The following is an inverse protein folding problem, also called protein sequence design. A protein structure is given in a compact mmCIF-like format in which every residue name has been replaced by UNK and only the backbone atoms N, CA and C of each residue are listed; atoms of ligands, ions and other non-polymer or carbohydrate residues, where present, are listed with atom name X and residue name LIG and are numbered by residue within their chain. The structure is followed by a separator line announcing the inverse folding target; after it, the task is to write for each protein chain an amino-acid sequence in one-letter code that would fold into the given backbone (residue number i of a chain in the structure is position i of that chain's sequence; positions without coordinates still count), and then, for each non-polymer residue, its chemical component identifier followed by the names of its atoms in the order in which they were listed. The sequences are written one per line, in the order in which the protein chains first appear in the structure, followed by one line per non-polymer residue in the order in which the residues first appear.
data_IF_957710888724
#
_entry.id   IF_957710888724
#
_cell.length_a   1.000
_cell.length_b   1.000
_cell.length_c   1.000
_cell.angle_alpha   90.00
_cell.angle_beta   90.00
_cell.angle_gamma   90.00
#
_symmetry.space_group_name_H-M   'P 1'
#
loop_
_entity.id
_entity.type
_entity.pdbx_description
1 polymer ?
#
# COMPACT_ATOMS: atom_id res chain seq x y z
N UNK A 1 -13.58 49.12 43.94
CA UNK A 1 -14.03 48.43 42.31
C UNK A 1 -14.03 46.86 42.78
N UNK A 2 -14.81 46.45 42.37
CA UNK A 2 -15.89 46.04 41.75
C UNK A 2 -15.53 45.37 40.37
N UNK A 3 -15.62 44.11 39.48
CA UNK A 3 -16.66 43.23 40.29
C UNK A 3 -16.46 42.02 38.68
N UNK A 4 -16.95 41.20 39.13
CA UNK A 4 -17.27 40.06 38.16
C UNK A 4 -16.46 39.18 36.57
N UNK A 5 -16.28 37.78 36.92
CA UNK A 5 -15.12 37.40 35.33
C UNK A 5 -16.35 36.09 36.62
N UNK A 6 -17.71 36.18 36.44
CA UNK A 6 -18.11 34.96 36.66
C UNK A 6 -19.39 34.66 35.14
N UNK A 7 -18.24 34.05 34.28
CA UNK A 7 -19.17 33.39 33.18
C UNK A 7 -18.73 32.30 32.30
N UNK A 8 -18.49 30.77 32.75
CA UNK A 8 -18.55 29.43 32.37
C UNK A 8 -19.96 29.52 31.52
N UNK A 9 -19.89 29.66 30.38
CA UNK A 9 -21.00 29.01 29.44
C UNK A 9 -20.57 27.50 29.60
N UNK A 10 -21.39 26.86 29.92
CA UNK A 10 -21.79 25.39 29.67
C UNK A 10 -22.33 25.18 28.55
N UNK A 11 -22.02 24.79 27.41
CA UNK A 11 -22.17 24.21 26.14
C UNK A 11 -22.64 22.63 26.50
N UNK A 12 -24.18 22.60 26.67
CA UNK A 12 -24.58 21.45 26.86
C UNK A 12 -25.52 21.35 25.58
N UNK A 13 -24.87 20.98 24.47
CA UNK A 13 -26.00 20.63 23.28
C UNK A 13 -25.44 19.33 22.82
N UNK A 14 -26.08 18.31 23.99
CA UNK A 14 -26.28 17.03 23.89
C UNK A 14 -26.83 16.51 22.51
N UNK A 15 -25.76 16.54 21.12
CA UNK A 15 -26.27 16.03 20.67
C UNK A 15 -26.32 14.02 20.77
N UNK A 16 -27.52 13.85 21.00
CA UNK A 16 -27.69 12.55 21.23
C UNK A 16 -27.01 11.96 19.79
N UNK A 17 -25.57 11.69 19.80
CA UNK A 17 -25.43 10.48 18.47
C UNK A 17 -26.35 8.99 18.34
N UNK A 18 -27.02 9.11 17.21
CA UNK A 18 -28.04 7.85 16.97
C UNK A 18 -27.10 6.91 17.47
N UNK A 19 -27.97 6.30 18.82
CA UNK A 19 -27.16 5.11 19.29
C UNK A 19 -28.14 3.67 18.33
N UNK A 20 -28.24 3.79 17.24
CA UNK A 20 -28.14 3.10 16.35
C UNK A 20 -26.83 2.83 15.48
N UNK A 21 -25.63 2.22 16.90
CA UNK A 21 -24.87 1.69 15.79
C UNK A 21 -25.30 0.69 15.85
N UNK A 22 -25.85 0.04 14.55
CA UNK A 22 -26.23 -0.99 13.70
C UNK A 22 -25.11 -1.96 14.34
N UNK A 23 -25.93 -3.26 15.50
CA UNK A 23 -25.41 -4.58 15.39
C UNK A 23 -24.91 -5.22 14.72
N UNK A 24 -23.81 -4.79 14.12
CA UNK A 24 -23.16 -5.28 12.89
C UNK A 24 -23.33 -6.93 13.43
N UNK A 25 -23.88 -7.64 12.33
CA UNK A 25 -24.19 -9.09 12.81
C UNK A 25 -23.11 -9.70 12.90
N UNK A 26 -22.63 -10.16 14.04
CA UNK A 26 -21.46 -10.62 14.29
C UNK A 26 -21.76 -12.27 13.68
N UNK A 27 -22.37 -12.90 13.48
CA UNK A 27 -22.42 -13.98 12.74
C UNK A 27 -22.03 -13.76 11.32
N UNK A 28 -22.52 -12.73 10.64
CA UNK A 28 -21.72 -12.59 9.25
C UNK A 28 -20.13 -12.20 9.18
N UNK A 29 -19.71 -11.46 10.12
CA UNK A 29 -18.43 -11.00 10.88
C UNK A 29 -18.06 -12.62 10.81
N UNK A 30 -18.02 -13.31 11.47
CA UNK A 30 -17.53 -14.23 12.11
C UNK A 30 -17.93 -15.48 10.69
N UNK A 31 -18.39 -15.27 10.10
CA UNK A 31 -18.49 -16.22 8.61
C UNK A 31 -17.87 -16.23 7.84
N UNK A 32 -17.56 -14.40 7.64
CA UNK A 32 -16.70 -14.10 6.66
C UNK A 32 -15.11 -14.24 6.86
N UNK A 33 -14.88 -14.10 8.00
CA UNK A 33 -13.58 -14.33 8.58
C UNK A 33 -12.99 -15.69 8.64
N UNK A 34 -14.20 -16.44 9.13
CA UNK A 34 -13.88 -18.17 8.58
C UNK A 34 -13.41 -18.42 7.46
N UNK A 35 -14.67 -18.22 6.20
CA UNK A 35 -14.74 -18.32 4.98
C UNK A 35 -13.59 -18.15 4.32
N UNK A 36 -13.05 -16.63 4.57
CA UNK A 36 -11.48 -16.64 4.17
C UNK A 36 -10.61 -17.17 4.49
N UNK A 37 -10.52 -17.60 5.76
CA UNK A 37 -9.60 -18.04 6.19
C UNK A 37 -8.99 -19.50 5.67
N UNK A 38 -10.77 -20.15 5.65
CA UNK A 38 -10.77 -21.51 4.36
C UNK A 38 -10.29 -21.75 3.04
N UNK A 39 -10.68 -20.13 2.49
CA UNK A 39 -9.93 -19.95 0.88
C UNK A 39 -8.80 -19.73 0.85
N UNK A 40 -8.29 -18.87 1.51
CA UNK A 40 -6.75 -18.91 2.20
C UNK A 40 -5.63 -19.73 2.11
N UNK A 41 -6.34 -20.94 3.07
CA UNK A 41 -5.93 -22.45 3.15
C UNK A 41 -5.79 -23.22 2.02
N UNK A 42 -7.24 -23.31 1.33
CA UNK A 42 -7.17 -23.72 0.32
C UNK A 42 -6.08 -23.40 -1.26
N UNK A 43 -6.66 -21.85 -1.12
CA UNK A 43 -5.39 -21.72 -2.10
C UNK A 43 -3.92 -21.78 -2.19
N UNK A 44 -3.43 -22.09 -1.27
CA UNK A 44 -2.16 -22.59 -0.87
C UNK A 44 -1.86 -23.98 -0.77
N UNK A 45 -2.91 -24.87 -0.66
CA UNK A 45 -2.99 -26.04 -1.10
C UNK A 45 -3.04 -26.60 -2.24
N UNK A 46 -4.17 -26.13 -3.09
CA UNK A 46 -3.93 -26.11 -4.54
C UNK A 46 -2.88 -25.76 -5.05
N UNK A 47 -2.24 -24.45 -4.72
CA UNK A 47 -0.57 -23.83 -5.17
C UNK A 47 0.54 -24.96 -4.91
N UNK A 48 0.41 -25.60 -4.11
CA UNK A 48 1.55 -26.53 -3.57
C UNK A 48 1.42 -27.68 -4.06
N UNK A 49 0.53 -28.51 -4.58
CA UNK A 49 -0.06 -29.62 -5.68
C UNK A 49 -0.22 -28.81 -7.13
N UNK A 50 0.36 -27.73 -7.32
CA UNK A 50 0.67 -27.17 -9.13
C UNK A 50 -0.96 -27.13 -9.64
N UNK A 51 -2.18 -27.12 -8.87
CA UNK A 51 -3.35 -26.69 -10.01
C UNK A 51 -3.35 -25.84 -10.25
N UNK A 52 -3.11 -25.48 -11.31
CA UNK A 52 -2.74 -23.59 -11.82
C UNK A 52 -4.19 -23.43 -12.07
N UNK A 53 -5.11 -24.30 -13.12
CA UNK A 53 -6.98 -23.91 -13.49
C UNK A 53 -7.45 -24.19 -12.00
N UNK A 54 -7.51 -24.74 -11.38
CA UNK A 54 -8.30 -24.27 -9.44
C UNK A 54 -7.72 -23.41 -9.26
N UNK A 55 -6.56 -22.15 -8.95
CA UNK A 55 -6.05 -21.60 -8.51
C UNK A 55 -6.54 -20.43 -9.64
N UNK A 56 -6.19 -20.62 -10.57
CA UNK A 56 -6.81 -19.41 -11.13
C UNK A 56 -8.18 -18.53 -11.30
N UNK A 57 -9.42 -20.45 -11.48
CA UNK A 57 -10.30 -19.63 -10.97
C UNK A 57 -11.03 -18.84 -9.42
N UNK A 58 -10.18 -20.07 -8.69
CA UNK A 58 -10.24 -19.53 -6.99
C UNK A 58 -10.07 -17.78 -7.71
N UNK A 59 -9.02 -17.60 -7.72
CA UNK A 59 -8.25 -16.03 -7.67
C UNK A 59 -9.32 -15.21 -8.73
N UNK A 60 -9.92 -15.88 -9.60
CA UNK A 60 -10.47 -15.13 -10.63
C UNK A 60 -12.27 -14.59 -9.50
N UNK A 61 -12.71 -15.76 -8.71
CA UNK A 61 -13.87 -15.65 -8.19
C UNK A 61 -13.83 -14.85 -6.83
N UNK A 62 -12.65 -14.64 -5.87
CA UNK A 62 -12.04 -13.66 -5.05
C UNK A 62 -11.67 -12.30 -5.41
N UNK A 63 -11.50 -12.25 -7.04
CA UNK A 63 -10.93 -11.29 -7.08
C UNK A 63 -12.48 -10.09 -7.54
N UNK A 64 -13.00 -8.94 -6.92
CA UNK A 64 -13.84 -8.17 -7.17
C UNK A 64 -13.32 -7.40 -7.94
N UNK A 65 -14.19 -6.50 -8.67
CA UNK A 65 -14.50 -4.91 -9.32
C UNK A 65 -14.04 -3.77 -8.56
N UNK A 66 -13.46 -2.50 -8.98
CA UNK A 66 -13.38 -1.84 -8.07
C UNK A 66 -14.69 -0.68 -8.49
N UNK A 67 -15.54 -0.51 -7.80
CA UNK A 67 -16.73 0.30 -7.79
C UNK A 67 -15.74 1.93 -8.52
N UNK A 68 -16.27 2.85 -9.16
CA UNK A 68 -15.47 3.74 -9.83
C UNK A 68 -16.70 4.73 -10.20
N UNK A 69 -16.75 6.02 -10.60
CA UNK A 69 -17.60 7.39 -10.88
C UNK A 69 -17.79 6.75 -12.79
N UNK A 70 -16.90 5.86 -13.49
CA UNK A 70 -17.28 5.78 -14.84
C UNK A 70 -17.32 4.16 -14.81
N UNK A 71 -17.87 3.66 -13.84
CA UNK A 71 -17.92 2.02 -13.70
C UNK A 71 -19.30 1.12 -14.44
N UNK A 72 -20.14 2.60 -15.07
CA UNK A 72 -21.49 2.13 -14.83
C UNK A 72 -21.79 1.11 -15.47
N UNK A 73 -20.48 -0.09 -16.18
CA UNK A 73 -20.88 -1.17 -17.18
C UNK A 73 -19.88 -0.80 -18.09
N UNK A 74 -20.39 -2.00 -19.41
CA UNK A 74 -19.51 -2.12 -20.62
C UNK A 74 -18.54 -2.70 -21.03
N UNK A 75 -17.69 -2.47 -22.19
CA UNK A 75 -16.39 -2.93 -22.20
C UNK A 75 -15.64 -1.58 -21.79
N UNK A 76 -14.47 -1.97 -21.62
CA UNK A 76 -13.36 -0.85 -21.04
C UNK A 76 -12.01 -1.22 -21.69
N UNK A 77 -10.96 0.27 -22.26
CA UNK A 77 -10.06 -0.45 -23.16
C UNK A 77 -8.88 -1.41 -22.77
N UNK A 78 -8.42 -0.55 -21.14
CA UNK A 78 -8.23 -1.26 -20.44
C UNK A 78 -8.46 -1.93 -18.96
N UNK A 79 -8.12 -3.25 -19.02
CA UNK A 79 -8.24 -4.15 -17.46
C UNK A 79 -7.08 -4.26 -16.47
N UNK A 80 -6.82 -3.55 -15.51
CA UNK A 80 -5.98 -3.89 -14.77
C UNK A 80 -6.11 -4.61 -13.44
N UNK A 81 -5.17 -5.06 -13.05
CA UNK A 81 -5.06 -5.84 -11.63
C UNK A 81 -4.63 -5.42 -10.66
N UNK A 82 -5.13 -4.72 -9.56
CA UNK A 82 -4.71 -3.79 -8.34
C UNK A 82 -4.88 -5.13 -7.32
N UNK A 83 -3.50 -5.35 -6.65
CA UNK A 83 -3.41 -5.99 -5.52
C UNK A 83 -3.50 -4.91 -4.37
N UNK A 84 -4.49 -5.43 -3.19
CA UNK A 84 -5.24 -4.37 -2.06
C UNK A 84 -4.43 -4.29 -1.75
N UNK A 85 -3.94 -3.09 -0.80
CA UNK A 85 -3.22 -2.75 0.69
C UNK A 85 -3.88 -1.11 0.86
N UNK A 86 -3.98 -0.96 2.28
CA UNK A 86 -4.36 -0.26 2.98
C UNK A 86 -3.61 1.21 1.91
N UNK A 87 -4.50 1.96 2.55
CA UNK A 87 -4.27 3.73 1.29
C UNK A 87 -3.78 3.16 0.18
N UNK A 88 -3.59 2.26 -0.69
CA UNK A 88 -3.32 2.19 -1.75
C UNK A 88 -4.48 2.21 -2.87
N UNK A 89 -5.69 1.95 -2.30
CA UNK A 89 -6.67 1.53 -3.10
C UNK A 89 -7.16 3.20 -3.12
N UNK A 90 -7.17 4.42 -2.46
CA UNK A 90 -7.48 5.27 -2.61
C UNK A 90 -6.69 6.00 -3.77
N UNK A 91 -5.04 6.16 -3.71
CA UNK A 91 -4.31 6.28 -4.91
C UNK A 91 -4.80 5.57 -6.20
N UNK A 92 -5.29 4.11 -6.05
CA UNK A 92 -5.95 3.59 -7.58
C UNK A 92 -7.16 4.40 -7.78
N UNK A 93 -8.02 4.64 -7.02
CA UNK A 93 -9.05 5.09 -7.09
C UNK A 93 -9.34 6.78 -7.56
N UNK A 94 -8.40 7.54 -6.72
CA UNK A 94 -8.09 8.51 -7.41
C UNK A 94 -7.45 8.99 -8.74
N UNK A 95 -6.53 8.09 -9.07
CA UNK A 95 -6.21 8.06 -10.82
C UNK A 95 -7.02 6.74 -11.46
N UNK A 96 -6.79 5.75 -11.37
CA UNK A 96 -7.07 4.76 -12.59
C UNK A 96 -8.66 4.78 -12.11
N UNK A 97 -9.03 4.60 -11.25
CA UNK A 97 -10.51 4.62 -11.10
C UNK A 97 -10.89 5.60 -11.31
N UNK A 98 -10.81 6.83 -11.47
CA UNK A 98 -10.99 7.86 -12.47
C UNK A 98 -10.92 7.99 -13.92
N UNK A 99 -10.43 7.02 -14.41
CA UNK A 99 -10.23 6.69 -15.70
C UNK A 99 -11.43 6.20 -16.82
N UNK A 100 -12.10 7.10 -17.80
CA UNK A 100 -13.30 5.81 -18.62
C UNK A 100 -12.42 4.69 -19.12
N UNK A 101 -11.34 4.79 -19.36
CA UNK A 101 -10.77 3.84 -20.06
C UNK A 101 -10.60 2.66 -19.18
N UNK A 102 -10.85 2.39 -18.13
CA UNK A 102 -9.91 1.58 -17.13
C UNK A 102 -11.16 1.02 -16.53
N UNK A 103 -10.99 -0.34 -16.40
CA UNK A 103 -11.21 -1.02 -15.60
C UNK A 103 -10.51 -1.58 -14.43
N UNK A 104 -10.55 -1.35 -12.97
CA UNK A 104 -9.67 -1.79 -12.29
C UNK A 104 -10.50 -2.86 -11.07
N UNK A 105 -10.01 -4.49 -11.35
CA UNK A 105 -10.09 -5.56 -10.66
C UNK A 105 -9.01 -5.30 -9.00
N UNK A 106 -9.49 -5.56 -8.13
CA UNK A 106 -9.26 -5.45 -6.73
C UNK A 106 -8.97 -7.19 -6.59
N UNK A 107 -7.67 -7.60 -6.33
CA UNK A 107 -7.51 -9.03 -5.51
C UNK A 107 -6.82 -8.30 -3.78
N UNK A 108 -7.80 -8.88 -3.43
CA UNK A 108 -6.96 -9.02 -1.97
C UNK A 108 -5.47 -9.64 -1.77
N UNK A 109 -4.36 -8.66 -1.25
CA UNK A 109 -3.03 -9.13 -0.89
C UNK A 109 -3.00 -10.44 -0.97
N UNK A 110 -3.85 -10.99 0.19
CA UNK A 110 -4.06 -12.56 0.81
C UNK A 110 -3.74 -13.39 -0.38
N UNK A 111 -4.62 -13.35 -1.54
CA UNK A 111 -4.67 -14.19 -2.40
C UNK A 111 -3.32 -14.48 -3.27
N UNK A 112 -2.62 -13.67 -3.36
CA UNK A 112 -0.84 -13.66 -3.87
C UNK A 112 0.13 -13.95 -2.65
N UNK A 113 -0.17 -13.72 -1.29
CA UNK A 113 0.57 -13.95 -0.04
C UNK A 113 0.59 -15.40 -0.24
N UNK A 114 -1.14 -16.44 -0.35
CA UNK A 114 -1.07 -17.81 -0.21
C UNK A 114 -0.72 -18.73 -1.19
N UNK A 115 -0.43 -18.31 -2.20
CA UNK A 115 0.22 -18.57 -3.55
C UNK A 115 1.43 -19.03 -2.60
N UNK A 116 2.17 -17.38 -2.49
CA UNK A 116 3.46 -17.36 -2.52
C UNK A 116 3.64 -18.32 -1.72
N UNK A 117 3.08 -18.66 -0.49
CA UNK A 117 3.52 -19.56 0.99
C UNK A 117 3.58 -20.75 0.36
N UNK A 118 3.01 -21.35 -0.92
CA UNK A 118 3.15 -23.03 -1.10
C UNK A 118 4.60 -22.76 -1.50
N UNK A 119 4.96 -22.04 -1.87
CA UNK A 119 6.62 -22.26 -2.56
C UNK A 119 7.68 -21.59 -1.50
N UNK A 120 7.45 -20.27 -1.07
CA UNK A 120 8.62 -19.54 -0.42
C UNK A 120 8.69 -20.02 0.95
N UNK A 121 10.02 -19.98 2.01
CA UNK A 121 10.25 -20.37 2.68
C UNK A 121 9.57 -18.87 3.84
N UNK A 122 9.15 -19.86 4.87
CA UNK A 122 8.31 -18.69 5.87
C UNK A 122 9.38 -17.45 6.75
N UNK A 123 10.82 -17.77 6.13
CA UNK A 123 11.78 -16.96 6.54
C UNK A 123 11.35 -15.32 5.60
N UNK A 124 11.55 -15.32 4.55
CA UNK A 124 11.03 -14.27 2.98
C UNK A 124 9.94 -13.60 4.22
N UNK A 125 10.41 -11.89 4.43
CA UNK A 125 9.80 -10.87 4.30
C UNK A 125 10.23 -9.57 3.11
N UNK A 126 9.30 -8.60 3.59
CA UNK A 126 9.46 -7.67 2.59
C UNK A 126 10.89 -6.69 3.14
N UNK A 127 11.22 -7.07 3.99
CA UNK A 127 12.77 -6.38 4.36
C UNK A 127 13.89 -7.30 4.72
N UNK A 128 13.49 -8.82 4.37
CA UNK A 128 14.51 -9.91 3.70
C UNK A 128 14.16 -10.71 2.65
N UNK A 129 14.51 -9.94 1.58
CA UNK A 129 13.91 -11.09 0.80
C UNK A 129 15.28 -11.43 -0.08
N UNK A 130 16.53 -10.83 -0.21
CA UNK A 130 17.79 -11.33 -0.66
C UNK A 130 18.06 -12.53 -0.26
N UNK A 131 18.65 -13.55 -0.76
CA UNK A 131 19.41 -14.79 -0.02
C UNK A 131 20.13 -15.61 -0.74
N UNK A 132 21.11 -15.66 -0.28
CA UNK A 132 22.49 -17.02 -1.62
C UNK A 132 22.12 -18.09 -1.08
N UNK A 133 21.45 -18.69 -0.08
CA UNK A 133 20.66 -20.12 -0.54
C UNK A 133 19.67 -20.86 -1.04
N UNK A 134 20.90 -21.66 -1.90
CA UNK A 134 20.17 -22.27 -2.96
C UNK A 134 19.04 -22.85 -3.46
N UNK A 135 18.14 -23.54 -2.39
CA UNK A 135 17.20 -24.06 -1.83
C UNK A 135 15.69 -22.80 -1.95
N UNK A 136 16.13 -21.45 -1.11
CA UNK A 136 15.52 -20.03 -1.67
C UNK A 136 15.27 -19.65 -2.68
N UNK A 137 16.71 -19.74 -3.83
CA UNK A 137 16.89 -19.65 -5.18
C UNK A 137 15.94 -20.60 -5.98
N UNK A 138 15.47 -21.87 -5.57
CA UNK A 138 15.15 -22.64 -6.28
C UNK A 138 13.82 -22.40 -6.22
N UNK A 139 12.97 -22.43 -4.82
CA UNK A 139 11.60 -21.97 -4.38
C UNK A 139 11.27 -20.60 -5.11
N UNK A 140 12.01 -19.09 -5.51
CA UNK A 140 11.57 -18.46 -6.52
C UNK A 140 11.55 -18.77 -7.46
N UNK A 141 12.36 -19.32 -8.31
CA UNK A 141 12.44 -20.07 -9.82
C UNK A 141 11.11 -20.72 -9.63
N UNK A 142 10.71 -21.87 -8.67
CA UNK A 142 9.60 -22.43 -9.10
C UNK A 142 8.26 -21.82 -8.61
N UNK A 143 8.60 -20.57 -7.69
CA UNK A 143 6.88 -19.95 -7.55
C UNK A 143 6.61 -19.02 -8.97
N UNK A 144 7.64 -18.11 -9.16
CA UNK A 144 7.39 -17.31 -11.00
C UNK A 144 7.12 -18.62 -11.81
N UNK A 145 7.66 -19.80 -12.15
CA UNK A 145 7.53 -20.84 -13.14
C UNK A 145 5.63 -21.03 -12.68
N UNK A 146 5.43 -20.83 -11.87
CA UNK A 146 4.06 -21.68 -11.61
C UNK A 146 3.30 -20.22 -11.84
N UNK A 147 3.30 -18.86 -11.50
CA UNK A 147 2.67 -18.25 -11.81
C UNK A 147 2.76 -17.84 -13.56
N UNK A 148 3.67 -18.35 -14.27
CA UNK A 148 3.69 -18.04 -15.33
C UNK A 148 2.57 -19.25 -16.38
N UNK A 149 2.56 -20.42 -15.23
CA UNK A 149 1.86 -21.10 -16.27
C UNK A 149 0.15 -20.64 -15.62
N UNK A 150 -0.05 -20.43 -14.43
CA UNK A 150 -1.59 -20.16 -14.08
C UNK A 150 -1.84 -18.73 -14.72
N UNK A 151 -0.84 -17.67 -15.17
CA UNK A 151 -1.62 -16.54 -15.40
C UNK A 151 -2.33 -16.50 -17.00
N UNK A 152 -1.64 -17.27 -17.76
CA UNK A 152 -2.94 -17.38 -18.94
C UNK A 152 -4.14 -17.84 -18.73
N UNK A 153 -4.37 -18.95 -17.75
CA UNK A 153 -5.55 -19.18 -17.37
C UNK A 153 -6.33 -18.37 -16.93
N UNK A 154 -5.70 -17.07 -16.10
CA UNK A 154 -6.41 -16.29 -15.43
C UNK A 154 -6.79 -15.26 -16.33
N UNK A 155 -6.09 -14.82 -17.45
CA UNK A 155 -6.14 -13.93 -18.13
C UNK A 155 -7.68 -14.09 -19.03
N UNK A 156 -7.63 -15.27 -19.25
CA UNK A 156 -8.66 -16.23 -20.63
C UNK A 156 -9.71 -15.96 -19.43
N UNK A 157 -9.66 -15.90 -17.74
CA UNK A 157 -11.20 -15.84 -17.21
C UNK A 157 -11.36 -14.86 -16.94
N UNK A 158 -10.77 -13.76 -16.96
CA UNK A 158 -10.71 -12.36 -16.98
C UNK A 158 -9.56 -11.20 -17.75
N UNK A 159 -9.47 -10.68 -18.49
CA UNK A 159 -8.88 -10.08 -19.00
C UNK A 159 -8.15 -9.07 -18.39
N UNK A 160 -6.62 -8.79 -18.41
CA UNK A 160 -5.48 -7.97 -17.43
C UNK A 160 -4.44 -7.69 -18.59
N UNK A 161 -4.55 -6.55 -18.93
CA UNK A 161 -3.72 -5.58 -19.42
C UNK A 161 -2.63 -5.02 -18.51
N UNK A 162 -2.54 -5.10 -17.16
CA UNK A 162 -1.63 -5.18 -16.66
C UNK A 162 -1.69 -5.11 -15.12
N UNK A 163 -0.51 -5.54 -14.38
CA UNK A 163 -0.75 -5.06 -12.78
C UNK A 163 -0.29 -3.88 -12.03
N UNK A 164 -0.96 -3.67 -11.08
CA UNK A 164 -0.70 -2.49 -10.01
C UNK A 164 -0.43 -2.61 -8.53
N UNK A 165 0.86 -2.57 -8.17
CA UNK A 165 1.01 -3.33 -6.66
C UNK A 165 1.35 -2.10 -6.12
N UNK A 166 1.18 -1.82 -3.88
CA UNK A 166 1.60 -0.56 -3.56
C UNK A 166 3.14 -0.78 -3.51
N UNK A 167 3.82 -1.55 -3.17
CA UNK A 167 5.07 -1.40 -3.09
C UNK A 167 6.15 -2.33 -4.15
N UNK A 168 7.28 -2.26 -4.56
CA UNK A 168 8.24 -2.54 -5.17
C UNK A 168 8.61 -4.43 -4.77
N UNK A 169 9.09 -4.40 -3.14
CA UNK A 169 9.82 -4.95 -2.50
C UNK A 169 8.64 -5.85 -1.42
N UNK A 170 7.57 -6.06 -1.74
CA UNK A 170 6.80 -7.03 -1.21
C UNK A 170 6.87 -8.69 -1.79
N UNK A 171 7.22 -9.24 -0.77
CA UNK A 171 7.86 -11.25 -0.75
C UNK A 171 7.29 -11.08 -2.03
N UNK A 172 5.86 -11.72 -1.66
CA UNK A 172 5.27 -12.43 -2.33
C UNK A 172 4.67 -12.01 -4.36
N UNK A 173 5.02 -10.35 -4.30
CA UNK A 173 4.66 -9.95 -5.46
C UNK A 173 6.01 -9.90 -6.44
N UNK A 174 7.34 -10.17 -5.75
CA UNK A 174 8.31 -10.04 -6.62
C UNK A 174 8.35 -10.77 -7.84
N UNK A 175 8.07 -12.25 -7.30
CA UNK A 175 8.10 -13.49 -8.40
C UNK A 175 7.18 -13.00 -9.35
N UNK A 176 5.92 -12.80 -8.52
CA UNK A 176 4.68 -12.01 -9.79
C UNK A 176 5.01 -11.13 -10.99
N UNK A 177 5.82 -10.12 -10.65
CA UNK A 177 6.45 -8.64 -11.31
C UNK A 177 7.20 -9.55 -12.42
N UNK A 178 8.53 -10.80 -11.70
CA UNK A 178 9.03 -11.41 -12.68
C UNK A 178 8.18 -11.97 -13.90
N UNK A 179 7.09 -12.66 -13.29
CA UNK A 179 6.48 -13.51 -14.61
C UNK A 179 5.91 -12.70 -15.23
N UNK A 180 4.81 -11.76 -14.54
CA UNK A 180 4.50 -10.91 -15.67
C UNK A 180 4.98 -9.97 -16.69
N UNK A 181 6.39 -10.16 -16.47
CA UNK A 181 7.47 -9.32 -17.51
C UNK A 181 7.60 -10.33 -18.42
N UNK A 182 7.69 -11.63 -18.27
CA UNK A 182 7.70 -12.36 -19.36
C UNK A 182 6.67 -13.10 -19.97
N UNK A 183 5.48 -12.78 -19.57
CA UNK A 183 4.62 -13.01 -20.20
C UNK A 183 3.79 -11.60 -21.30
N UNK A 184 4.99 -10.66 -20.74
CA UNK A 184 4.58 -8.89 -21.79
C UNK A 184 3.82 -8.42 -21.22
N UNK A 185 3.02 -9.06 -19.88
CA UNK A 185 2.28 -8.05 -19.13
C UNK A 185 3.16 -7.25 -18.27
N UNK A 186 2.66 -5.62 -18.39
CA UNK A 186 3.49 -4.52 -17.52
C UNK A 186 3.00 -5.05 -16.09
N UNK A 187 3.55 -4.91 -15.24
CA UNK A 187 3.53 -5.07 -13.69
C UNK A 187 4.13 -3.79 -13.26
N UNK A 188 3.21 -2.38 -12.58
CA UNK A 188 3.64 -1.21 -12.39
C UNK A 188 3.69 -1.50 -10.83
N UNK A 189 4.66 -0.76 -9.87
CA UNK A 189 4.52 -0.63 -8.34
C UNK A 189 4.03 0.90 -8.36
N UNK A 190 3.08 1.48 -7.60
CA UNK A 190 3.35 2.80 -6.99
C UNK A 190 3.40 2.68 -5.69
N UNK A 191 5.17 2.66 -5.06
CA UNK A 191 5.83 2.88 -4.40
C UNK A 191 5.47 3.97 -3.14
N UNK A 192 4.53 3.62 -2.47
CA UNK A 192 3.82 5.26 -1.51
C UNK A 192 4.42 5.45 -0.45
N UNK A 193 5.89 4.73 -0.04
CA UNK A 193 6.60 5.22 1.14
C UNK A 193 6.89 6.40 0.80
N UNK A 194 6.59 7.74 0.29
CA UNK A 194 7.93 8.60 -0.14
C UNK A 194 8.29 9.68 0.78
N UNK A 195 7.50 9.40 2.47
CA UNK A 195 7.99 10.35 3.38
C UNK A 195 9.51 10.41 3.76
N UNK A 196 10.37 10.48 3.19
CA UNK A 196 11.92 10.54 3.32
C UNK A 196 12.11 11.84 3.56
N UNK A 197 13.17 12.31 4.24
CA UNK A 197 13.89 13.57 4.27
C UNK A 197 15.39 13.24 3.43
N UNK A 198 16.37 14.20 3.34
CA UNK A 198 17.51 14.00 2.40
C UNK A 198 18.52 13.58 3.30
N UNK A 199 18.56 13.69 4.92
CA UNK A 199 19.70 12.49 5.57
C UNK A 199 19.39 11.42 6.17
N UNK A 200 17.84 10.45 5.39
CA UNK A 200 17.67 9.25 6.04
C UNK A 200 18.23 8.51 4.19
N UNK A 201 18.61 9.47 3.47
CA UNK A 201 18.83 8.58 2.04
C UNK A 201 19.70 7.43 1.79
N UNK A 202 20.22 7.90 2.37
CA UNK A 202 21.30 6.52 2.35
C UNK A 202 21.49 5.34 3.07
N UNK A 203 21.03 5.54 4.20
CA UNK A 203 20.44 4.65 5.05
C UNK A 203 19.09 3.58 4.09
N UNK A 204 18.35 4.33 3.69
CA UNK A 204 17.46 3.57 2.90
C UNK A 204 17.70 3.38 1.58
N UNK A 205 18.69 3.94 0.96
CA UNK A 205 19.75 3.23 -0.42
C UNK A 205 20.17 1.85 -0.05
N UNK A 206 21.27 2.05 1.39
CA UNK A 206 21.54 0.84 1.78
C UNK A 206 20.69 -0.81 2.21
N UNK A 207 19.23 -0.20 2.85
CA UNK A 207 18.58 -0.81 3.29
C UNK A 207 17.57 -1.32 2.11
N UNK A 208 17.39 -1.00 0.96
CA UNK A 208 17.50 -1.30 -0.25
C UNK A 208 17.71 -2.15 -1.07
N UNK A 209 19.36 -1.82 -1.35
CA UNK A 209 20.31 -2.68 -2.30
C UNK A 209 20.26 -4.15 -1.32
N UNK A 210 20.46 -4.00 -0.09
CA UNK A 210 21.18 -4.92 0.47
C UNK A 210 20.16 -6.24 0.83
N UNK A 211 18.69 -5.68 1.44
CA UNK A 211 17.72 -6.11 1.91
C UNK A 211 16.75 -6.51 0.95
N UNK A 212 16.28 -5.74 0.17
CA UNK A 212 15.02 -5.72 -0.87
C UNK A 212 15.64 -6.37 -2.50
N UNK A 213 16.85 -5.41 -2.81
CA UNK A 213 17.01 -5.82 -4.23
C UNK A 213 16.57 -5.65 -5.37
N UNK A 214 16.53 -5.77 -6.62
CA UNK A 214 16.57 -5.39 -7.55
C UNK A 214 14.44 -5.83 -8.12
N UNK A 215 14.10 -4.87 -8.24
CA UNK A 215 13.04 -5.09 -8.78
C UNK A 215 12.41 -5.89 -10.49
N UNK A 216 12.10 -6.39 -10.79
CA UNK A 216 12.10 -6.95 -11.93
C UNK A 216 10.83 -6.74 -12.85
N UNK A 217 9.68 -5.95 -12.07
CA UNK A 217 8.33 -4.89 -12.89
C UNK A 217 8.96 -3.92 -14.13
N UNK A 218 7.96 -3.87 -14.50
CA UNK A 218 8.11 -2.88 -15.81
C UNK A 218 8.44 -1.02 -15.37
N UNK A 219 8.29 -0.59 -14.41
CA UNK A 219 8.23 0.74 -13.79
C UNK A 219 7.87 0.81 -12.33
N UNK A 220 8.63 1.87 -11.94
CA UNK A 220 7.78 2.20 -10.62
C UNK A 220 7.26 3.58 -10.71
N UNK A 221 6.61 3.55 -10.02
CA UNK A 221 5.84 5.18 -9.94
C UNK A 221 5.72 5.43 -8.49
N UNK A 222 6.85 6.72 -8.43
CA UNK A 222 6.94 7.46 -6.99
C UNK A 222 6.17 8.79 -6.53
N UNK A 223 6.16 9.38 -5.21
CA UNK A 223 5.72 10.47 -4.85
C UNK A 223 6.77 11.53 -5.13
N UNK A 224 7.45 12.06 -4.98
CA UNK A 224 8.79 12.69 -5.13
C UNK A 224 10.31 12.28 -5.95
N UNK A 225 11.16 13.10 -6.02
CA UNK A 225 11.81 13.12 -6.33
C UNK A 225 13.64 12.24 -5.54
N UNK A 226 13.32 12.73 -3.77
CA UNK A 226 13.72 12.02 -2.98
C UNK A 226 13.46 10.27 -3.13
N UNK A 227 12.46 10.03 -3.56
CA UNK A 227 12.71 8.35 -3.41
C UNK A 227 13.09 7.96 -4.90
N UNK A 228 12.93 8.58 -5.75
CA UNK A 228 13.53 8.20 -7.02
C UNK A 228 14.94 7.93 -7.37
N UNK A 229 15.91 9.16 -6.18
CA UNK A 229 17.07 8.60 -5.87
C UNK A 229 17.42 7.98 -4.98
N UNK A 230 16.94 7.60 -4.63
CA UNK A 230 17.03 6.68 -3.27
C UNK A 230 17.01 4.94 -4.09
N UNK A 231 15.90 4.77 -4.55
CA UNK A 231 15.71 3.50 -5.58
C UNK A 231 16.74 3.36 -6.62
N UNK A 232 17.20 4.84 -7.59
CA UNK A 232 18.46 4.48 -7.91
C UNK A 232 19.66 4.28 -7.96
N UNK A 233 19.84 4.78 -6.84
CA UNK A 233 20.69 4.69 -5.93
C UNK A 233 21.19 3.31 -5.37
N UNK A 234 20.39 2.52 -4.56
CA UNK A 234 20.09 1.30 -4.10
C UNK A 234 20.19 0.54 -6.04
N UNK A 235 19.51 0.62 -6.75
CA UNK A 235 20.26 -0.44 -7.94
C UNK A 235 18.86 -1.30 -7.84
N UNK A 236 17.67 -0.68 -7.36
CA UNK A 236 15.97 -1.02 -7.20
C UNK A 236 15.87 -1.63 -8.94
N UNK A 237 16.02 0.05 -9.67
CA UNK A 237 15.54 0.06 -11.04
C UNK A 237 16.49 0.87 -11.79
N UNK A 238 16.16 1.14 -12.95
CA UNK A 238 16.83 1.85 -13.81
C UNK A 238 16.58 3.35 -13.52
N UNK A 239 16.71 4.43 -13.83
CA UNK A 239 16.71 5.87 -14.05
C UNK A 239 14.87 6.27 -14.47
N UNK A 240 15.26 5.69 -15.69
CA UNK A 240 14.42 5.63 -17.39
C UNK A 240 13.13 4.87 -16.34
N UNK A 241 13.18 3.67 -15.52
CA UNK A 241 11.91 3.30 -15.44
C UNK A 241 11.31 3.56 -14.37
N UNK A 242 11.91 4.73 -13.63
CA UNK A 242 11.00 5.68 -12.80
C UNK A 242 10.01 6.75 -13.00
N UNK A 243 9.53 6.72 -12.26
CA UNK A 243 8.27 8.44 -12.78
C UNK A 243 7.39 8.57 -11.24
N UNK A 244 8.19 10.11 -11.26
CA UNK A 244 7.50 10.91 -10.67
C UNK A 244 5.63 11.12 -10.74
N UNK A 245 5.02 10.48 -9.92
CA UNK A 245 3.53 10.87 -10.46
C UNK A 245 2.82 11.27 -8.90
N UNK A 246 3.80 12.18 -8.12
CA UNK A 246 2.83 12.57 -7.01
C UNK A 246 1.93 11.73 -5.98
N UNK A 247 1.26 12.47 -5.03
CA UNK A 247 0.63 11.72 -4.31
C UNK A 247 -1.05 11.44 -4.91
N UNK A 248 -1.46 10.73 -5.87
CA UNK A 248 -2.81 10.96 -6.67
C UNK A 248 -4.08 10.81 -5.28
N UNK A 249 -4.23 10.13 -4.27
CA UNK A 249 -5.09 10.66 -2.98
C UNK A 249 -5.31 11.66 -2.86
N UNK A 250 -4.07 12.98 -2.55
CA UNK A 250 -3.91 14.56 -2.78
C UNK A 250 -4.72 15.18 -3.16
N UNK A 251 -4.79 14.93 -4.89
CA UNK A 251 -5.23 15.63 -6.24
C UNK A 251 -6.58 16.01 -5.43
N UNK A 252 -7.27 15.33 -4.81
CA UNK A 252 -8.72 16.29 -4.39
C UNK A 252 -8.57 17.66 -3.84
N UNK A 253 -7.49 17.23 -2.80
CA UNK A 253 -6.84 18.49 -1.71
C UNK A 253 -6.40 19.37 -2.73
N UNK A 254 -5.49 19.26 -3.51
CA UNK A 254 -5.32 20.18 -3.99
C UNK A 254 -5.68 20.97 -5.22
N UNK A 255 -7.08 20.29 -5.52
CA UNK A 255 -7.58 21.03 -6.24
C UNK A 255 -8.31 21.60 -5.61
N UNK A 256 -8.96 21.66 -4.14
CA UNK A 256 -9.50 22.54 -3.57
C UNK A 256 -9.09 23.59 -3.10
N UNK A 257 -7.71 23.32 -2.74
CA UNK A 257 -6.77 24.39 -2.06
C UNK A 257 -6.58 25.77 -3.17
N UNK A 258 -6.22 24.98 -4.88
CA UNK A 258 -6.15 25.80 -5.36
C UNK A 258 -7.63 26.68 -5.90
N UNK A 259 -8.81 26.18 -5.79
CA UNK A 259 -9.80 26.85 -5.89
C UNK A 259 -10.28 28.12 -4.99
N UNK A 260 -9.82 27.68 -4.01
CA UNK A 260 -10.12 28.48 -3.20
C UNK A 260 -8.82 29.55 -3.08
N UNK A 261 -8.06 29.48 -3.19
CA UNK A 261 -6.75 30.37 -3.58
C UNK A 261 -7.10 31.02 -4.95
N UNK A 262 -7.79 30.57 -5.90
CA UNK A 262 -8.09 31.49 -7.16
C UNK A 262 -9.43 32.58 -7.38
N UNK A 263 -9.86 31.85 -6.38
CA UNK A 263 -11.51 32.63 -6.15
C UNK A 263 -11.10 34.06 -5.24
N UNK A 264 -10.12 35.02 -6.31
CA UNK A 264 -10.07 36.32 -5.18
C UNK A 264 -10.80 36.81 -4.02
N UNK A 265 -12.16 35.92 -4.00
CA UNK A 265 -12.74 35.84 -2.55
C UNK A 265 -13.57 34.67 -2.33
N UNK A 266 -14.02 33.92 -1.84
CA UNK A 266 -15.07 33.24 -1.16
C UNK A 266 -15.95 34.09 -0.46
N UNK A 267 -16.78 35.37 -0.87
CA UNK A 267 -17.77 35.58 -0.15
C UNK A 267 -19.27 34.99 0.23
N UNK A 268 -18.95 33.46 -0.38
CA UNK A 268 -20.17 33.22 -0.49
C UNK A 268 -19.77 31.25 -0.23
N UNK A 269 -18.48 30.96 -0.24
CA UNK A 269 -18.40 28.98 0.17
C UNK A 269 -18.18 28.86 1.69
N UNK A 270 -18.32 29.40 2.63
CA UNK A 270 -18.34 29.56 4.04
C UNK A 270 -19.72 30.25 4.34
N UNK A 271 -21.07 30.69 3.88
CA UNK A 271 -22.23 30.83 3.83
C UNK A 271 -23.08 30.26 5.09
N UNK A 272 -22.62 28.86 4.55
CA UNK A 272 -23.45 27.99 5.86
C UNK A 272 -22.84 27.90 7.22
N UNK A 273 -21.88 28.68 7.53
CA UNK A 273 -21.25 28.94 9.07
C UNK A 273 -20.21 27.79 9.30
N UNK A 274 -20.32 27.24 8.62
CA UNK A 274 -19.06 25.61 8.61
C UNK A 274 -17.70 25.19 8.63
N UNK A 275 -16.82 26.19 9.36
CA UNK A 275 -15.66 26.07 8.78
C UNK A 275 -15.09 24.92 8.88
N UNK A 276 -14.25 24.88 7.82
CA UNK A 276 -13.47 23.42 7.36
C UNK A 276 -11.86 23.19 8.09
N UNK A 277 -11.49 22.29 8.60
CA UNK A 277 -10.65 22.38 9.98
C UNK A 277 -9.75 21.20 8.98
N UNK A 278 -8.50 21.43 8.65
CA UNK A 278 -7.52 20.41 8.12
C UNK A 278 -6.57 20.34 9.30
N UNK A 279 -6.82 18.86 9.71
CA UNK A 279 -5.96 18.38 11.08
C UNK A 279 -4.59 17.23 10.70
N UNK A 280 -3.85 16.99 11.29
CA UNK A 280 -2.72 16.31 10.40
C UNK A 280 -2.38 15.78 12.07
N UNK A 281 -1.95 14.23 11.96
CA UNK A 281 -1.81 13.86 13.57
C UNK A 281 -0.87 13.08 13.03
N UNK A 282 0.59 12.74 14.20
CA UNK A 282 1.80 12.46 13.86
C UNK A 282 2.01 11.22 15.02
N UNK A 283 2.35 9.81 14.90
CA UNK A 283 2.82 9.43 15.97
C UNK A 283 4.51 9.65 16.29
N UNK A 284 4.41 9.44 17.82
CA UNK A 284 6.01 9.26 18.60
C UNK A 284 6.87 9.11 17.96
N UNK A 285 6.48 8.19 16.65
CA UNK A 285 7.84 7.50 15.51
C UNK A 285 7.97 8.11 14.73
N UNK A 286 6.47 8.56 13.81
CA UNK A 286 6.25 9.31 12.69
C UNK A 286 8.15 9.96 12.07
N UNK A 287 8.55 9.50 10.89
CA UNK A 287 9.84 10.15 10.70
C UNK A 287 10.92 10.00 11.36
N UNK A 288 11.23 9.28 12.38
CA UNK A 288 12.26 8.84 13.22
C UNK A 288 12.39 7.28 12.01
N UNK A 289 14.26 6.49 11.99
CA UNK A 289 14.45 5.41 11.29
C UNK A 289 14.29 4.44 12.68
N UNK A 290 13.31 3.61 11.83
CA UNK A 290 12.85 2.38 12.21
C UNK A 290 12.54 1.08 11.53
N UNK A 291 13.14 -0.50 11.66
CA UNK A 291 13.19 -1.11 11.15
C UNK A 291 12.46 -2.06 11.72
N UNK A 292 10.90 -1.76 10.81
CA UNK A 292 10.12 -3.07 11.80
C UNK A 292 10.05 -4.28 10.79
N UNK A 293 9.98 -5.16 11.65
CA UNK A 293 9.91 -6.82 11.64
C UNK A 293 8.37 -7.34 12.37
N UNK A 294 8.14 -8.58 11.69
CA UNK A 294 7.18 -9.56 11.84
C UNK A 294 6.83 -9.70 13.21
N UNK A 295 6.07 -10.16 13.54
CA UNK A 295 5.58 -10.64 15.50
C UNK A 295 6.42 -12.62 15.77
N UNK A 296 6.72 -12.78 14.55
CA UNK A 296 7.24 -13.94 14.53
C UNK A 296 8.40 -14.18 14.50
N UNK A 297 9.64 -13.04 14.51
CA UNK A 297 11.05 -12.90 14.12
C UNK A 297 11.85 -13.01 15.29
N UNK A 298 10.94 -13.18 16.89
CA UNK A 298 11.92 -13.30 18.13
C UNK A 298 11.89 -12.24 18.54
N UNK A 299 11.68 -10.79 17.60
CA UNK A 299 12.17 -9.38 18.03
C UNK A 299 11.55 -9.04 18.66
N UNK A 300 11.50 -8.60 20.21
CA UNK A 300 11.10 -7.96 21.01
C UNK A 300 10.46 -6.14 20.70
N UNK A 301 9.07 -5.65 20.26
CA UNK A 301 8.91 -4.79 19.97
C UNK A 301 8.65 -5.08 18.76
N UNK A 302 8.54 -5.76 18.16
CA UNK A 302 8.86 -5.90 16.93
C UNK A 302 9.82 -4.97 15.52
N UNK A 303 10.33 -4.49 16.18
CA UNK A 303 11.34 -3.40 15.44
C UNK A 303 12.56 -3.58 16.18
N UNK A 304 13.92 -3.43 15.30
CA UNK A 304 14.98 -4.45 15.53
C UNK A 304 15.74 -2.89 16.20
N UNK A 305 16.38 -3.42 17.00
CA UNK A 305 17.47 -2.41 17.80
C UNK A 305 18.62 -1.68 16.35
N UNK A 306 18.64 -0.50 16.55
CA UNK A 306 19.58 0.40 15.62
C UNK A 306 20.43 0.82 16.51
N UNK A 307 21.82 -0.21 16.98
CA UNK A 307 22.31 0.18 17.93
C UNK A 307 23.51 1.52 17.68
N UNK A 308 23.34 2.37 16.80
CA UNK A 308 24.19 3.70 16.30
C UNK A 308 23.29 4.71 16.93
N UNK A 309 24.16 6.14 16.68
CA UNK A 309 23.06 7.61 17.03
C UNK A 309 21.97 7.50 16.28
N UNK A 310 21.75 7.19 15.11
CA UNK A 310 20.16 7.41 14.40
C UNK A 310 19.53 6.49 15.77
N UNK A 311 19.54 5.04 15.95
CA UNK A 311 18.69 4.40 16.87
C UNK A 311 18.54 5.46 18.21
N UNK A 312 18.97 6.43 18.60
CA UNK A 312 19.07 7.04 19.85
C UNK A 312 18.25 8.43 19.64
N UNK A 313 18.14 8.61 18.17
CA UNK A 313 16.90 9.74 17.89
C UNK A 313 15.43 9.81 18.72
N UNK A 314 15.22 10.74 19.50
CA UNK A 314 14.07 10.68 19.73
C UNK A 314 13.46 11.77 19.96
N UNK A 315 11.86 12.54 19.43
CA UNK A 315 11.26 13.19 19.12
C UNK A 315 11.50 14.04 20.93
N UNK A 316 11.37 13.37 21.97
CA UNK A 316 11.63 13.44 22.85
C UNK A 316 12.41 14.65 23.16
N UNK A 317 13.78 14.09 22.88
CA UNK A 317 14.95 14.85 22.80
C UNK A 317 15.32 15.87 22.18
N UNK A 318 14.50 15.51 21.12
CA UNK A 318 14.79 16.79 19.97
C UNK A 318 13.79 18.29 20.15
N UNK A 319 12.53 17.70 20.66
CA UNK A 319 11.69 18.82 21.38
C UNK A 319 12.26 19.31 22.55
N UNK A 320 13.33 18.95 23.46
CA UNK A 320 14.16 19.69 24.32
C UNK A 320 15.02 19.89 24.20
N UNK A 321 15.77 19.55 23.36
CA UNK A 321 16.67 20.31 22.56
C UNK A 321 16.71 21.73 21.96
N UNK A 322 15.11 21.61 21.08
CA UNK A 322 14.52 22.75 20.45
C UNK A 322 14.21 24.07 21.16
N UNK A 323 13.40 23.45 22.00
CA UNK A 323 13.04 24.65 22.70
C UNK A 323 13.60 24.96 23.90
N UNK A 324 14.76 24.57 24.23
CA UNK A 324 15.59 25.38 25.62
C UNK A 324 16.70 25.45 24.60
N UNK A 325 16.96 25.84 23.26
CA UNK A 325 17.77 26.66 22.61
C UNK A 325 17.73 28.14 22.68
#
# INVERSE_FOLDING_TARGET
MLDDYGNTQRWSTRRQLPTTLHRYDMKKFLVHVIARSAAERLLRLLAGYRQHVLVAVLFRLLTRRMPGPHDLGGNKRYHVLMIDKDTFYEDVFASLGASPDVRVHVANRVLVKSIAAAFLPPELDDNFYVSDDPKTIQAKRDYCEFLTKMWPLLTWLMPINAVVSANFGYYAERELAGAMERLGVPFLALHKENLKSPGRMDFYADLYRNRRGPFTGRRILVYNEIERVIQTKAEIITPDRVTICGMPRLDRVHAWRKCVADQKHPATANDGGRKIVLLFSFTQKTGLPLMRRKSRSGVINRSEPMENEVGKLSWKILFQDSHWA
#
